data_IF_579632467464
#
_entry.id   IF_579632467464
#
_cell.length_a   1.000
_cell.length_b   1.000
_cell.length_c   1.000
_cell.angle_alpha   90.00
_cell.angle_beta   90.00
_cell.angle_gamma   90.00
#
_symmetry.space_group_name_H-M   'P 1'
#
loop_
_entity.id
_entity.type
_entity.pdbx_description
1 polymer ?
#
# COMPACT_ATOMS: atom_id res chain seq x y z
N UNK A 1 -9.99 -26.59 -15.14
CA UNK A 1 -10.44 -25.56 -14.95
C UNK A 1 -9.19 -23.66 -14.88
N UNK A 2 -10.56 -23.08 -15.61
CA UNK A 2 -9.32 -21.81 -15.71
C UNK A 2 -8.40 -21.27 -14.26
N UNK A 3 -7.32 -21.34 -14.36
CA UNK A 3 -6.30 -20.98 -13.01
C UNK A 3 -6.66 -19.69 -12.30
N UNK A 4 -6.51 -18.85 -13.38
CA UNK A 4 -7.23 -17.28 -12.99
C UNK A 4 -8.71 -16.99 -12.43
N UNK A 5 -9.86 -17.71 -12.67
CA UNK A 5 -10.56 -17.73 -12.23
C UNK A 5 -10.66 -18.16 -10.50
N UNK A 6 -10.26 -19.75 -10.61
CA UNK A 6 -10.13 -20.30 -9.13
C UNK A 6 -8.76 -19.78 -8.49
N UNK A 7 -7.73 -18.98 -8.72
CA UNK A 7 -6.96 -18.15 -7.98
C UNK A 7 -8.23 -16.74 -7.62
N UNK A 8 -8.83 -15.83 -8.11
CA UNK A 8 -9.68 -14.71 -7.90
C UNK A 8 -10.54 -15.57 -6.86
N UNK A 9 -11.14 -16.63 -7.08
CA UNK A 9 -12.11 -16.90 -6.19
C UNK A 9 -11.45 -17.35 -4.48
N UNK A 10 -10.76 -17.98 -4.76
CA UNK A 10 -9.86 -18.38 -3.53
C UNK A 10 -8.97 -17.11 -2.70
N UNK A 11 -8.19 -16.64 -3.58
CA UNK A 11 -7.51 -15.91 -2.88
C UNK A 11 -7.89 -14.74 -1.58
N UNK A 12 -7.10 -14.80 -0.60
CA UNK A 12 -7.07 -14.00 0.70
C UNK A 12 -6.26 -13.05 1.27
N UNK A 13 -6.46 -12.02 1.47
CA UNK A 13 -5.77 -10.76 2.30
C UNK A 13 -4.93 -11.83 3.52
N UNK A 14 -3.32 -11.62 3.09
CA UNK A 14 -2.57 -11.71 4.73
C UNK A 14 -2.60 -10.72 5.82
N UNK A 15 -2.76 -10.58 6.67
CA UNK A 15 -2.56 -9.37 7.73
C UNK A 15 -1.16 -9.13 7.48
N UNK A 16 -1.33 -8.10 7.58
CA UNK A 16 0.66 -7.68 7.99
C UNK A 16 1.17 -7.75 9.25
N UNK A 17 0.33 -8.09 10.36
CA UNK A 17 0.90 -8.50 11.30
C UNK A 17 1.58 -10.11 11.38
N UNK A 18 0.60 -10.76 10.72
CA UNK A 18 1.36 -12.03 10.23
C UNK A 18 2.42 -12.57 9.46
N UNK A 19 2.68 -11.23 8.40
CA UNK A 19 3.23 -11.36 7.61
C UNK A 19 4.90 -11.60 7.78
N UNK A 20 5.71 -12.19 6.97
CA UNK A 20 7.30 -12.22 7.54
C UNK A 20 8.07 -11.25 6.26
N UNK A 21 8.50 -10.00 6.86
CA UNK A 21 9.10 -9.40 6.43
C UNK A 21 10.66 -9.98 5.97
N UNK A 22 11.21 -10.04 5.10
CA UNK A 22 11.94 -10.56 3.67
C UNK A 22 12.87 -10.01 2.27
N UNK A 23 13.36 -11.29 1.45
CA UNK A 23 13.61 -10.10 0.24
C UNK A 23 12.26 -10.00 -0.56
N UNK A 24 12.03 -9.55 -1.05
CA UNK A 24 11.15 -9.51 -2.21
C UNK A 24 12.14 -8.99 -3.99
N UNK A 25 12.08 -9.82 -5.08
CA UNK A 25 12.94 -9.91 -5.90
C UNK A 25 12.33 -8.67 -6.71
N UNK A 26 13.18 -7.96 -7.16
CA UNK A 26 13.10 -6.33 -8.07
C UNK A 26 12.26 -7.28 -9.23
N UNK A 27 12.77 -7.92 -10.17
CA UNK A 27 11.84 -9.02 -11.29
C UNK A 27 10.42 -8.71 -11.01
N UNK A 28 9.66 -8.96 -9.77
CA UNK A 28 8.60 -9.17 -9.05
C UNK A 28 7.50 -8.02 -8.83
N UNK A 29 8.78 -7.01 -8.56
CA UNK A 29 8.55 -6.10 -7.64
C UNK A 29 8.25 -4.91 -9.19
N UNK A 30 8.74 -5.23 -9.82
CA UNK A 30 8.19 -4.55 -11.56
C UNK A 30 7.51 -5.12 -11.88
N UNK A 31 6.64 -6.46 -11.77
CA UNK A 31 5.53 -7.09 -12.32
C UNK A 31 4.94 -6.42 -11.76
N UNK A 32 4.51 -6.80 -10.17
CA UNK A 32 2.97 -5.95 -9.62
C UNK A 32 3.29 -4.54 -9.62
N UNK A 33 3.67 -4.09 -9.91
CA UNK A 33 3.94 -2.58 -10.42
C UNK A 33 3.43 -2.51 -11.84
N UNK A 34 3.68 -3.21 -12.43
CA UNK A 34 3.10 -3.39 -14.10
C UNK A 34 1.98 -3.50 -14.36
N UNK A 35 1.46 -4.89 -13.24
CA UNK A 35 0.12 -5.06 -13.54
C UNK A 35 -1.04 -4.17 -12.96
N UNK A 36 -0.59 -3.44 -11.45
CA UNK A 36 -0.79 -2.84 -10.85
C UNK A 36 -1.78 -1.43 -11.54
N UNK A 37 -1.01 -0.96 -12.86
CA UNK A 37 -1.52 0.70 -13.39
C UNK A 37 -2.19 -0.48 -14.55
N UNK A 38 -2.19 -1.34 -14.88
CA UNK A 38 -3.11 -2.05 -16.34
C UNK A 38 -4.74 -2.35 -15.60
N UNK A 39 -5.48 -0.70 -15.24
CA UNK A 39 -6.63 -0.52 -15.18
C UNK A 39 -7.66 -0.17 -16.01
N UNK A 40 -9.32 -0.32 -16.14
CA UNK A 40 -9.80 0.44 -16.67
C UNK A 40 -9.67 2.26 -16.19
N UNK A 41 -9.14 2.87 -16.95
CA UNK A 41 -9.08 4.69 -16.70
C UNK A 41 -10.10 5.58 -17.87
N UNK A 42 -10.92 6.08 -17.53
CA UNK A 42 -11.78 6.70 -18.87
C UNK A 42 -10.62 7.91 -18.97
N UNK A 43 -10.80 8.29 -20.12
CA UNK A 43 -10.01 9.25 -21.09
C UNK A 43 -8.50 9.07 -20.41
N UNK A 44 -7.83 7.69 -19.74
CA UNK A 44 -6.68 7.53 -19.31
C UNK A 44 -5.68 8.62 -18.60
N UNK A 45 -6.53 9.14 -17.80
CA UNK A 45 -5.94 10.05 -17.30
C UNK A 45 -4.78 10.02 -16.11
N UNK A 46 -4.93 8.40 -15.50
CA UNK A 46 -3.73 8.14 -14.96
C UNK A 46 -3.82 8.87 -13.30
N UNK A 47 -4.93 8.86 -13.13
CA UNK A 47 -5.62 9.49 -11.39
C UNK A 47 -4.56 8.96 -10.37
N UNK A 48 -3.32 8.40 -10.46
CA UNK A 48 -2.71 7.71 -9.50
C UNK A 48 -1.54 8.22 -9.06
N UNK A 49 -0.50 8.04 -8.25
CA UNK A 49 0.74 7.79 -8.63
C UNK A 49 1.17 6.45 -7.08
N UNK A 50 2.42 6.24 -7.39
CA UNK A 50 2.93 4.80 -6.66
C UNK A 50 4.03 5.45 -6.06
N UNK A 51 4.63 5.08 -4.67
CA UNK A 51 5.40 5.29 -4.19
C UNK A 51 6.04 3.89 -3.20
N UNK A 52 7.16 3.10 -3.86
CA UNK A 52 7.55 2.07 -3.34
C UNK A 52 8.43 2.82 -1.99
N UNK A 53 7.79 1.85 -0.83
CA UNK A 53 8.90 2.11 0.45
C UNK A 53 9.36 0.37 0.83
N UNK A 54 10.93 0.40 0.57
CA UNK A 54 11.51 -0.88 0.82
C UNK A 54 12.89 -0.67 1.97
N UNK A 55 13.53 -1.59 1.99
CA UNK A 55 15.06 -1.31 2.32
C UNK A 55 14.81 -0.19 3.98
N UNK A 56 15.72 0.30 3.47
CA UNK A 56 15.89 1.35 5.12
C UNK A 56 15.30 2.50 5.27
N UNK A 57 13.84 2.52 4.17
CA UNK A 57 13.11 3.49 4.26
C UNK A 57 11.85 3.21 5.30
N UNK A 58 11.58 1.92 5.43
CA UNK A 58 10.62 1.40 6.34
C UNK A 58 10.66 1.69 7.21
N UNK A 59 11.85 1.34 7.97
CA UNK A 59 12.53 1.64 9.19
C UNK A 59 12.82 3.42 9.45
N UNK A 60 12.86 4.17 8.88
CA UNK A 60 13.24 5.41 8.73
C UNK A 60 11.53 6.41 8.60
N UNK A 61 11.19 5.64 8.02
CA UNK A 61 9.05 6.12 8.17
C UNK A 61 8.67 5.81 9.65
N UNK A 62 9.16 4.64 9.99
CA UNK A 62 9.01 4.34 11.15
C UNK A 62 8.93 5.17 12.65
N UNK A 63 10.50 5.85 12.14
CA UNK A 63 11.32 6.52 13.53
C UNK A 63 10.69 8.01 13.25
N UNK A 64 10.95 8.44 12.52
CA UNK A 64 10.97 10.15 12.04
C UNK A 64 9.44 10.32 11.54
N UNK A 65 8.37 9.83 11.36
CA UNK A 65 6.95 9.84 10.65
C UNK A 65 5.94 9.52 11.85
N UNK A 66 6.01 8.45 11.63
CA UNK A 66 4.39 7.65 12.42
C UNK A 66 5.18 8.05 14.08
N UNK A 67 5.64 7.67 14.30
CA UNK A 67 6.47 7.89 15.95
C UNK A 67 6.07 9.20 16.19
N UNK A 68 6.63 10.27 16.01
CA UNK A 68 6.67 11.60 15.84
C UNK A 68 5.07 11.87 15.92
N UNK A 69 4.36 11.60 15.21
CA UNK A 69 3.05 12.11 14.99
C UNK A 69 2.25 10.85 15.74
N UNK A 70 1.84 9.86 15.81
CA UNK A 70 1.56 9.12 16.87
C UNK A 70 1.53 9.81 18.13
N UNK A 71 3.05 10.26 19.04
CA UNK A 71 2.90 10.51 20.34
C UNK A 71 2.41 11.98 20.39
N UNK A 72 1.97 13.16 19.28
CA UNK A 72 1.41 14.36 19.15
C UNK A 72 -0.25 14.37 19.38
N UNK A 73 -0.65 13.14 18.79
CA UNK A 73 -2.38 12.38 19.19
C UNK A 73 -2.13 11.93 20.35
N UNK A 74 -1.49 11.70 20.46
CA UNK A 74 -1.53 10.68 21.88
C UNK A 74 -0.49 10.66 23.07
N UNK A 75 -0.36 11.54 23.47
CA UNK A 75 0.54 11.92 24.40
C UNK A 75 0.67 11.10 25.53
N UNK A 76 -0.55 10.14 26.05
CA UNK A 76 -0.23 9.38 26.87
C UNK A 76 0.23 7.36 26.62
N UNK A 77 0.51 7.77 24.95
CA UNK A 77 0.91 6.74 24.21
C UNK A 77 2.34 5.81 25.21
N UNK A 78 2.06 4.54 25.79
CA UNK A 78 2.86 3.55 26.04
C UNK A 78 4.30 3.19 25.36
N UNK A 79 5.35 2.95 25.85
CA UNK A 79 6.15 2.36 25.12
C UNK A 79 5.95 1.14 23.92
N UNK A 80 5.25 -0.11 24.71
CA UNK A 80 4.71 -0.81 23.63
C UNK A 80 4.15 -0.24 22.01
N UNK A 81 2.87 1.05 22.62
CA UNK A 81 2.45 1.34 21.44
C UNK A 81 3.68 2.16 20.83
N UNK A 82 4.52 3.22 21.04
CA UNK A 82 5.39 3.74 20.21
C UNK A 82 5.74 2.23 19.48
N UNK A 83 6.75 1.37 20.25
CA UNK A 83 7.35 0.29 19.56
C UNK A 83 6.49 -0.16 18.50
N UNK A 84 5.08 -0.62 18.41
CA UNK A 84 4.05 -1.18 17.32
C UNK A 84 4.35 0.33 16.34
N UNK A 85 4.19 1.43 16.33
CA UNK A 85 3.92 2.22 15.39
C UNK A 85 5.50 2.19 14.59
N UNK A 86 6.60 2.50 15.47
CA UNK A 86 8.26 2.46 14.72
C UNK A 86 8.07 1.27 13.92
N UNK A 87 7.60 0.30 13.91
CA UNK A 87 8.15 -1.34 12.89
C UNK A 87 6.70 -1.46 12.39
N UNK A 88 5.71 -0.83 12.34
CA UNK A 88 4.49 -0.75 11.34
C UNK A 88 5.03 -1.30 9.85
N UNK A 89 5.69 -0.89 9.22
CA UNK A 89 6.41 -0.92 7.96
C UNK A 89 7.30 -2.03 7.74
N UNK A 90 8.01 -2.27 9.19
CA UNK A 90 8.82 -3.56 9.07
C UNK A 90 8.05 -4.72 8.74
N UNK A 91 6.99 -4.61 9.34
CA UNK A 91 6.02 -5.99 8.90
C UNK A 91 6.15 -7.23 8.18
N UNK A 92 6.39 -5.66 6.58
CA UNK A 92 6.46 -6.36 5.10
C UNK A 92 7.63 -6.27 4.62
N UNK A 93 8.17 -7.14 3.09
CA UNK A 93 8.90 -6.56 2.76
C UNK A 93 9.03 -5.56 1.76
N UNK A 94 7.93 -5.28 1.38
CA UNK A 94 8.04 -3.85 0.72
C UNK A 94 6.63 -3.02 0.89
N UNK A 95 6.09 -2.28 0.92
CA UNK A 95 4.98 -1.41 1.25
C UNK A 95 4.87 -0.67 -0.22
N UNK A 96 3.78 -0.26 -0.72
CA UNK A 96 3.78 0.78 -1.98
C UNK A 96 2.20 1.54 -1.26
N UNK A 97 2.64 2.43 -1.57
CA UNK A 97 1.70 3.77 -0.94
C UNK A 97 1.09 4.00 -2.39
N UNK A 98 -0.11 3.70 -2.68
CA UNK A 98 -1.11 4.66 -3.76
C UNK A 98 -1.51 5.73 -3.35
N UNK A 99 -1.26 6.93 -3.99
CA UNK A 99 -1.81 7.96 -3.88
C UNK A 99 -2.56 8.55 -5.01
N UNK A 100 -3.96 9.09 -4.94
CA UNK A 100 -4.83 9.18 -5.79
C UNK A 100 -4.79 10.70 -6.05
N UNK A 101 -4.44 10.97 -7.17
CA UNK A 101 -3.94 12.61 -7.85
C UNK A 101 -5.29 12.86 -9.05
N UNK A 102 -5.95 13.40 -8.50
CA UNK A 102 -7.36 14.11 -9.32
C UNK A 102 -6.94 14.60 -10.15
N UNK A 103 -7.36 14.24 -11.75
CA UNK A 103 -7.09 15.32 -12.73
C UNK A 103 -8.26 16.51 -12.71
N UNK A 104 -8.10 17.57 -13.75
CA UNK A 104 -9.41 18.57 -13.86
C UNK A 104 -9.90 17.94 -15.16
N UNK A 105 -10.87 17.29 -15.23
CA UNK A 105 -11.24 17.20 -17.10
C UNK A 105 -12.54 17.35 -16.88
N UNK A 106 -13.35 18.49 -17.78
CA UNK A 106 -14.48 18.69 -17.88
C UNK A 106 -15.59 17.52 -18.12
N UNK A 107 -15.96 16.16 -18.70
CA UNK A 107 -16.87 15.66 -18.76
C UNK A 107 -16.57 14.74 -17.91
N UNK A 108 -15.38 14.13 -17.53
CA UNK A 108 -14.85 12.80 -16.23
C UNK A 108 -15.04 13.39 -15.13
N UNK A 109 -16.15 12.85 -13.90
CA UNK A 109 -16.26 12.65 -12.49
C UNK A 109 -15.06 12.54 -11.61
N UNK A 110 -14.17 12.44 -10.84
CA UNK A 110 -13.89 12.13 -9.10
C UNK A 110 -13.98 11.27 -9.54
N UNK A 111 -15.29 10.60 -9.43
CA UNK A 111 -15.87 9.28 -8.91
C UNK A 111 -15.30 8.40 -9.51
N UNK A 112 -15.18 8.86 -11.44
CA UNK A 112 -14.86 7.57 -12.03
C UNK A 112 -12.78 7.31 -11.75
N UNK A 113 -12.51 8.59 -11.36
CA UNK A 113 -10.66 8.50 -11.46
C UNK A 113 -10.36 8.22 -9.88
N UNK A 114 -11.12 8.36 -8.71
CA UNK A 114 -11.37 7.30 -7.40
C UNK A 114 -11.50 5.82 -7.80
N UNK A 115 -12.35 5.29 -8.48
CA UNK A 115 -12.89 4.23 -9.23
C UNK A 115 -11.62 3.26 -9.73
N UNK A 116 -10.77 4.25 -10.49
CA UNK A 116 -9.69 3.95 -11.30
C UNK A 116 -8.79 3.63 -10.27
N UNK A 117 -8.60 4.79 -9.34
CA UNK A 117 -7.15 4.29 -8.64
C UNK A 117 -7.67 3.21 -7.39
N UNK A 118 -8.59 2.80 -7.29
CA UNK A 118 -9.01 1.87 -6.19
C UNK A 118 -8.92 0.31 -7.13
N UNK A 119 -9.04 0.61 -8.39
CA UNK A 119 -8.72 -0.60 -9.07
C UNK A 119 -6.72 -1.40 -9.23
N UNK A 120 -6.13 0.18 -9.15
CA UNK A 120 -4.56 0.21 -9.13
C UNK A 120 -4.49 -0.64 -7.41
N UNK A 121 -5.20 -0.48 -6.74
CA UNK A 121 -4.91 -0.84 -5.64
C UNK A 121 -5.04 -3.11 -5.38
N UNK A 122 -6.41 -2.98 -6.18
CA UNK A 122 -6.54 -4.36 -6.16
C UNK A 122 -5.84 -5.25 -6.93
N UNK A 123 -5.46 -4.68 -8.13
CA UNK A 123 -4.63 -5.31 -9.08
C UNK A 123 -3.16 -5.49 -8.05
N UNK A 124 -2.33 -4.50 -8.25
CA UNK A 124 -1.60 -4.45 -6.92
C UNK A 124 -1.40 -5.98 -6.26
N UNK A 125 -2.47 -5.48 -5.30
CA UNK A 125 -2.39 -6.70 -4.04
C UNK A 125 -2.87 -8.24 -5.17
N UNK A 126 -3.69 -8.48 -5.78
CA UNK A 126 -3.56 -9.40 -6.81
C UNK A 126 -2.57 -9.67 -7.49
N UNK A 127 -1.77 -8.82 -7.97
CA UNK A 127 -0.39 -9.64 -8.91
C UNK A 127 0.74 -9.80 -7.99
N UNK A 128 0.39 -9.27 -6.48
CA UNK A 128 1.28 -9.91 -5.53
C UNK A 128 1.25 -11.31 -4.77
N UNK A 129 -0.05 -11.09 -5.20
CA UNK A 129 -0.32 -12.82 -4.16
C UNK A 129 -0.50 -13.79 -5.26
N UNK A 130 -0.78 -13.83 -6.66
CA UNK A 130 -0.40 -14.49 -8.09
C UNK A 130 0.81 -14.83 -7.95
N UNK A 131 2.13 -14.23 -7.15
CA UNK A 131 3.27 -14.84 -7.47
C UNK A 131 3.87 -15.03 -6.42
N UNK A 132 2.46 -15.63 -5.25
CA UNK A 132 3.21 -15.96 -4.10
C UNK A 132 3.27 -15.35 -2.96
N UNK A 133 3.21 -14.20 -3.16
CA UNK A 133 3.48 -13.33 -2.08
C UNK A 133 2.37 -13.04 -0.79
N UNK A 134 2.33 -12.83 0.23
CA UNK A 134 1.30 -12.27 1.67
C UNK A 134 1.17 -10.43 0.75
N UNK A 135 0.05 -10.55 0.63
CA UNK A 135 -0.68 -9.29 0.74
C UNK A 135 -1.61 -8.73 1.14
N UNK A 136 -1.54 -7.36 1.50
CA UNK A 136 -3.08 -6.64 2.52
C UNK A 136 -3.04 -5.19 1.95
N UNK A 137 -4.33 -4.50 1.52
CA UNK A 137 -4.21 -3.36 1.06
C UNK A 137 -4.83 -3.06 2.81
N UNK A 138 -4.58 -1.41 3.32
CA UNK A 138 -4.86 -0.78 4.38
C UNK A 138 -4.65 0.39 4.19
N UNK A 139 -5.41 1.11 5.36
CA UNK A 139 -5.97 2.79 5.21
C UNK A 139 -5.95 3.07 6.49
N UNK A 140 -4.70 2.79 7.57
CA UNK A 140 -4.50 2.91 8.92
C UNK A 140 -4.43 4.35 9.52
N UNK A 141 -4.68 5.04 10.34
CA UNK A 141 -4.74 6.31 10.36
C UNK A 141 -3.56 7.51 10.01
N UNK A 142 -2.76 6.73 9.60
CA UNK A 142 -1.44 6.96 8.81
C UNK A 142 -1.55 8.02 7.28
N UNK A 143 -2.32 7.31 6.90
CA UNK A 143 -3.36 7.27 5.08
C UNK A 143 -4.06 8.42 5.06
N UNK A 144 -4.00 8.82 6.72
CA UNK A 144 -4.99 10.61 6.66
C UNK A 144 -3.74 11.41 7.42
N UNK A 145 -2.67 10.98 7.87
CA UNK A 145 -1.98 12.36 7.90
C UNK A 145 -0.98 13.12 7.02
N UNK A 146 -0.94 14.22 7.40
CA UNK A 146 -0.61 15.10 5.94
C UNK A 146 1.18 15.00 5.84
N UNK A 147 1.91 14.82 6.89
CA UNK A 147 3.11 14.40 6.74
C UNK A 147 3.55 13.52 6.16
N UNK A 148 2.78 12.04 6.46
CA UNK A 148 2.93 11.16 5.85
C UNK A 148 2.65 11.14 3.97
N UNK A 149 1.38 12.06 4.15
CA UNK A 149 1.31 12.27 2.21
C UNK A 149 2.14 13.09 1.38
N UNK A 150 3.20 14.04 2.44
CA UNK A 150 4.02 14.51 1.81
C UNK A 150 5.43 13.54 1.45
N UNK A 151 5.44 12.56 2.90
CA UNK A 151 6.39 11.51 2.55
C UNK A 151 6.57 11.39 1.19
N UNK A 152 5.38 10.45 0.83
CA UNK A 152 5.18 9.18 -0.25
C UNK A 152 5.01 10.66 -1.35
N UNK A 153 5.22 11.70 -1.58
CA UNK A 153 5.41 12.53 -2.49
C UNK A 153 4.21 13.28 -3.02
N UNK A 154 3.25 13.12 -1.97
CA UNK A 154 1.59 13.62 -2.10
C UNK A 154 1.83 15.32 -1.62
N UNK A 155 0.48 16.42 -2.12
CA UNK A 155 -0.11 17.56 -1.77
C UNK A 155 -0.98 17.01 -0.94
N UNK A 156 -1.38 17.26 0.78
CA UNK A 156 -1.90 16.96 1.16
C UNK A 156 -3.48 17.68 0.74
N UNK A 157 -3.57 19.28 -0.02
CA UNK A 157 -4.62 19.76 -0.52
C UNK A 157 -5.18 18.91 -1.70
N UNK A 158 -4.46 18.49 -2.85
CA UNK A 158 -4.97 17.93 -4.03
C UNK A 158 -4.76 16.13 -3.83
N UNK A 159 -4.11 15.82 -3.00
CA UNK A 159 -4.20 14.04 -2.89
C UNK A 159 -4.61 13.66 -1.97
N UNK A 160 -5.15 12.26 -2.51
CA UNK A 160 -5.53 11.14 -0.98
C UNK A 160 -4.49 10.04 -1.05
N UNK A 161 -4.18 9.60 0.17
CA UNK A 161 -3.49 8.37 0.05
C UNK A 161 -4.83 7.05 -0.21
N UNK A 162 -4.50 6.25 -1.44
CA UNK A 162 -5.72 5.76 -1.66
C UNK A 162 -5.62 4.10 -0.82
N UNK A 163 -4.46 3.97 0.18
CA UNK A 163 -3.83 3.09 0.98
C UNK A 163 -2.33 3.06 0.51
N UNK A 164 -2.11 1.94 1.73
CA UNK A 164 -0.95 0.68 1.45
C UNK A 164 -0.99 -0.52 1.28
N UNK A 165 -0.21 -1.03 0.43
CA UNK A 165 -0.38 -2.33 -0.03
C UNK A 165 0.94 -2.86 0.55
N UNK A 166 0.77 -3.23 1.55
CA UNK A 166 1.31 -4.37 2.12
C UNK A 166 1.90 -6.35 1.19
N UNK A 167 3.50 -6.16 1.50
CA UNK A 167 4.01 -7.34 0.73
C UNK A 167 5.09 -7.78 1.82
N UNK A 168 4.62 -8.87 1.30
CA UNK A 168 5.68 -9.88 2.54
C UNK A 168 5.06 -11.14 1.67
N UNK A 169 6.52 -11.90 2.80
CA UNK A 169 6.15 -13.41 2.55
C UNK A 169 5.01 -13.90 3.45
N UNK A 170 4.83 -15.13 3.26
CA UNK A 170 3.48 -16.36 4.14
C UNK A 170 4.71 -16.75 4.93
N UNK A 171 3.65 -16.57 6.32
CA UNK A 171 4.40 -17.56 7.27
C UNK A 171 4.66 -19.47 6.85
N UNK A 172 5.25 -19.98 7.12
CA UNK A 172 5.33 -21.77 6.31
C UNK A 172 4.54 -21.74 7.18
N UNK A 173 3.41 -22.93 7.38
CA UNK A 173 2.94 -23.42 8.00
C UNK A 173 3.95 -24.48 8.79
N UNK A 174 3.59 -24.68 10.21
CA UNK A 174 4.43 -26.11 10.58
C UNK A 174 3.52 -27.34 10.01
N UNK A 175 4.40 -27.97 9.36
CA UNK A 175 4.01 -29.66 9.06
C UNK A 175 3.58 -30.50 9.78
#
# INVERSE_FOLDING_TARGET
>A
MNNVINFLKTRRSTTAKTMISGHINESDLNDILACGIRVPDHGALNPWSLTVIKDDARSRIGKEILVPEYIQNNPEATEEEIDFEKNRFLRASAVIAVLFKPASHPKIPLWEMELSTGAVCSNILVAAQSLGYAAQWLTEWYSYNDRMIKEVGGNPETVKLAGFIYIGNKKKRAS
#
